data_IF_628477400361
#
_entry.id   IF_628477400361
#
_cell.length_a   1.000
_cell.length_b   1.000
_cell.length_c   1.000
_cell.angle_alpha   90.00
_cell.angle_beta   90.00
_cell.angle_gamma   90.00
#
_symmetry.space_group_name_H-M   'P 1'
#
loop_
_entity.id
_entity.type
_entity.pdbx_description
1 polymer ?
#
# COMPACT_ATOMS: atom_id res chain seq x y z
N UNK A 1 23.27 6.78 37.80
CA UNK A 1 23.00 7.34 36.04
C UNK A 1 23.64 6.90 35.32
N UNK A 2 22.75 6.55 33.97
CA UNK A 2 23.55 5.77 32.51
C UNK A 2 23.34 7.17 31.88
N UNK A 3 24.54 7.08 30.88
CA UNK A 3 24.88 8.20 30.22
C UNK A 3 25.25 8.05 28.88
N UNK A 4 24.60 8.66 28.38
CA UNK A 4 24.37 8.61 26.57
C UNK A 4 25.78 9.22 25.89
N UNK A 5 26.95 8.44 25.48
CA UNK A 5 28.44 8.68 24.98
C UNK A 5 28.43 8.15 23.71
N UNK A 6 29.06 9.16 23.27
CA UNK A 6 29.61 8.83 20.99
C UNK A 6 30.97 9.43 21.36
N UNK A 7 32.14 7.92 21.06
CA UNK A 7 33.58 8.65 21.04
C UNK A 7 34.02 9.41 22.29
N UNK A 8 34.00 8.63 23.49
CA UNK A 8 33.89 9.37 24.76
C UNK A 8 33.07 11.25 25.04
N UNK A 9 32.16 11.72 24.16
CA UNK A 9 31.77 12.70 24.60
C UNK A 9 29.98 12.26 25.12
N UNK A 10 30.08 12.64 26.32
CA UNK A 10 28.93 12.94 26.86
C UNK A 10 27.85 13.38 25.84
N UNK A 11 26.62 12.87 25.45
CA UNK A 11 25.69 13.66 24.64
C UNK A 11 24.52 13.74 25.44
N UNK A 12 24.13 12.78 26.54
CA UNK A 12 22.91 12.95 27.92
C UNK A 12 23.25 11.90 28.81
N UNK A 13 22.40 12.13 29.34
CA UNK A 13 21.79 11.16 31.01
C UNK A 13 20.34 10.50 30.02
N UNK A 14 20.49 9.40 30.61
CA UNK A 14 19.53 8.46 30.24
C UNK A 14 18.52 8.23 31.31
N UNK A 15 17.51 8.58 31.20
CA UNK A 15 16.43 8.65 32.56
C UNK A 15 15.44 7.27 32.19
N UNK A 16 14.77 6.64 33.29
CA UNK A 16 13.64 5.67 32.70
C UNK A 16 12.89 5.78 31.85
N UNK A 17 12.42 5.22 31.00
CA UNK A 17 11.79 5.21 29.61
C UNK A 17 12.28 6.38 28.43
N UNK A 18 13.78 6.54 28.57
CA UNK A 18 14.16 7.44 26.87
C UNK A 18 14.47 6.32 26.06
N UNK A 19 14.12 6.69 24.93
CA UNK A 19 14.65 5.48 24.22
C UNK A 19 15.85 7.11 23.10
N UNK A 20 17.11 6.60 22.62
CA UNK A 20 17.88 6.39 22.00
C UNK A 20 18.38 5.55 20.81
N UNK A 21 18.32 6.45 19.79
CA UNK A 21 18.61 5.57 18.13
C UNK A 21 20.35 6.07 17.63
N UNK A 22 20.60 5.33 16.92
CA UNK A 22 21.78 5.86 15.62
C UNK A 22 23.21 6.01 16.66
N UNK A 23 24.15 5.84 15.44
CA UNK A 23 25.60 6.76 15.94
C UNK A 23 25.73 7.45 14.79
N UNK A 24 26.19 8.90 15.37
CA UNK A 24 25.40 9.25 16.52
C UNK A 24 24.20 9.02 17.64
N UNK A 25 24.15 8.62 18.44
CA UNK A 25 23.08 8.64 19.29
C UNK A 25 22.24 9.96 19.46
N UNK A 26 20.86 9.78 18.82
CA UNK A 26 19.58 10.56 18.58
C UNK A 26 18.74 10.46 20.10
N UNK A 27 18.53 11.23 21.02
CA UNK A 27 17.26 11.33 21.68
C UNK A 27 15.45 10.79 20.93
N UNK A 28 15.22 9.92 20.62
CA UNK A 28 13.76 9.99 20.59
C UNK A 28 13.21 10.60 21.43
N UNK A 29 12.07 11.46 20.72
CA UNK A 29 10.52 11.68 21.61
C UNK A 29 9.74 10.61 22.77
N UNK A 30 9.14 10.33 23.55
CA UNK A 30 8.85 9.22 24.00
C UNK A 30 7.46 8.71 23.47
N UNK A 31 7.49 7.69 23.31
CA UNK A 31 6.14 7.13 22.32
C UNK A 31 4.95 7.56 22.89
N UNK A 32 3.82 7.64 22.53
CA UNK A 32 2.49 8.29 23.00
C UNK A 32 2.44 6.37 23.84
N UNK A 33 1.60 6.81 25.26
CA UNK A 33 1.41 5.45 25.49
C UNK A 33 0.31 5.14 24.65
N UNK A 34 0.71 3.70 24.08
CA UNK A 34 -0.25 2.83 23.33
C UNK A 34 -1.60 2.95 24.10
N UNK A 35 -2.67 3.12 23.37
CA UNK A 35 -4.01 3.12 24.07
C UNK A 35 -4.46 1.45 24.21
N UNK A 36 -3.93 1.06 25.24
CA UNK A 36 -4.32 -0.37 26.30
C UNK A 36 -5.86 -0.97 25.51
N UNK A 37 -5.46 -1.54 24.38
CA UNK A 37 -6.75 -1.96 24.09
C UNK A 37 -6.91 -3.34 24.65
N UNK A 38 -8.05 -4.02 24.52
CA UNK A 38 -9.02 -4.91 25.17
C UNK A 38 -7.63 -6.29 24.36
N UNK A 39 -7.37 -7.47 25.15
CA UNK A 39 -6.43 -8.31 24.89
C UNK A 39 -7.16 -8.95 24.07
N UNK A 40 -8.62 -9.31 23.92
CA UNK A 40 -9.00 -10.03 22.72
C UNK A 40 -9.00 -9.03 21.52
N UNK A 41 -8.69 -7.92 21.32
CA UNK A 41 -8.49 -7.30 20.48
C UNK A 41 -6.98 -7.10 19.77
N UNK A 42 -6.06 -8.17 20.16
CA UNK A 42 -4.31 -7.90 20.49
C UNK A 42 -3.86 -9.18 20.75
N UNK A 43 -3.90 -9.53 22.06
CA UNK A 43 -3.12 -10.96 21.98
C UNK A 43 -4.39 -12.18 22.08
N UNK A 44 -5.34 -12.03 22.43
CA UNK A 44 -6.45 -13.37 22.34
C UNK A 44 -7.67 -13.12 21.86
N UNK A 45 -7.67 -13.26 20.50
CA UNK A 45 -8.95 -13.36 19.31
C UNK A 45 -9.78 -14.47 20.04
N UNK A 46 -10.59 -14.22 19.95
CA UNK A 46 -12.00 -15.27 19.35
C UNK A 46 -11.34 -16.06 18.60
N UNK A 47 -12.06 -17.47 18.65
CA UNK A 47 -12.15 -18.41 17.23
C UNK A 47 -12.86 -17.96 15.84
N UNK A 48 -13.70 -16.98 16.28
CA UNK A 48 -14.83 -16.56 15.07
C UNK A 48 -13.92 -15.21 14.44
N UNK A 49 -13.33 -14.25 14.82
CA UNK A 49 -12.15 -13.58 14.69
C UNK A 49 -10.80 -13.73 13.60
N UNK A 50 -10.60 -15.29 14.21
CA UNK A 50 -9.23 -16.11 13.90
C UNK A 50 -9.57 -16.42 12.61
N UNK A 51 -10.76 -16.97 12.57
CA UNK A 51 -11.82 -17.81 11.03
C UNK A 51 -11.78 -16.47 10.41
N UNK A 52 -12.92 -15.50 10.32
CA UNK A 52 -13.23 -14.12 9.93
C UNK A 52 -11.54 -13.73 8.90
N UNK A 53 -10.67 -13.16 9.69
CA UNK A 53 -9.21 -12.75 9.56
C UNK A 53 -8.64 -13.99 8.19
N UNK A 54 -8.68 -15.15 8.75
CA UNK A 54 -8.42 -15.88 7.69
C UNK A 54 -9.37 -16.32 6.75
N UNK A 55 -10.74 -16.02 6.47
CA UNK A 55 -11.11 -15.70 5.26
C UNK A 55 -10.44 -14.33 4.31
N UNK A 56 -10.33 -13.14 4.97
CA UNK A 56 -10.07 -12.26 4.24
C UNK A 56 -8.38 -12.50 3.89
N UNK A 57 -7.43 -12.92 4.79
CA UNK A 57 -6.53 -13.38 4.17
C UNK A 57 -6.28 -14.50 2.93
N UNK A 58 -7.17 -15.42 2.96
CA UNK A 58 -7.41 -16.10 1.77
C UNK A 58 -8.16 -15.39 0.51
N UNK A 59 -8.71 -14.26 0.55
CA UNK A 59 -9.31 -13.96 -0.29
C UNK A 59 -8.62 -12.61 -0.95
N UNK A 60 -7.76 -11.68 0.18
CA UNK A 60 -6.62 -10.73 -0.38
C UNK A 60 -5.24 -11.46 -1.08
N UNK A 61 -5.25 -12.80 -1.13
CA UNK A 61 -4.31 -13.70 -1.31
C UNK A 61 -4.32 -14.44 -2.93
N UNK A 62 -5.69 -14.97 -2.64
CA UNK A 62 -5.99 -15.45 -4.16
C UNK A 62 -6.77 -14.41 -4.93
N UNK A 63 -7.21 -13.65 -4.91
CA UNK A 63 -8.48 -12.32 -5.54
C UNK A 63 -7.33 -12.00 -6.95
N UNK A 64 -6.33 -11.21 -6.16
CA UNK A 64 -5.30 -10.60 -7.16
C UNK A 64 -4.43 -11.29 -8.19
N UNK A 65 -4.65 -12.77 -8.17
CA UNK A 65 -3.79 -13.48 -8.53
C UNK A 65 -4.63 -14.28 -10.00
N UNK A 66 -6.04 -14.76 -9.09
CA UNK A 66 -7.04 -14.88 -9.85
C UNK A 66 -7.50 -14.13 -10.86
N UNK A 67 -7.69 -12.72 -10.78
CA UNK A 67 -7.87 -11.89 -11.58
C UNK A 67 -6.79 -11.78 -12.98
N UNK A 68 -5.70 -11.56 -12.37
CA UNK A 68 -4.68 -11.46 -13.49
C UNK A 68 -4.33 -12.93 -14.58
N UNK A 69 -4.98 -13.86 -13.93
CA UNK A 69 -4.93 -15.11 -14.64
C UNK A 69 -6.26 -15.03 -15.76
N UNK A 70 -7.26 -14.37 -14.59
CA UNK A 70 -8.26 -14.88 -15.92
C UNK A 70 -8.74 -13.50 -16.97
N UNK A 71 -8.24 -12.21 -16.71
CA UNK A 71 -7.87 -11.59 -17.84
C UNK A 71 -6.93 -11.42 -18.98
N UNK A 72 -5.81 -11.93 -18.55
CA UNK A 72 -4.51 -12.70 -19.08
C UNK A 72 -5.42 -13.81 -20.11
N UNK A 73 -5.98 -14.44 -19.68
CA UNK A 73 -6.45 -15.76 -20.21
C UNK A 73 -7.14 -15.30 -21.32
N UNK A 74 -8.06 -14.55 -21.01
CA UNK A 74 -9.33 -13.86 -21.92
C UNK A 74 -8.66 -13.64 -23.04
N UNK A 75 -7.53 -12.12 -22.65
CA UNK A 75 -6.53 -11.41 -23.66
C UNK A 75 -6.20 -12.52 -24.72
N UNK A 76 -5.50 -13.18 -24.41
CA UNK A 76 -5.30 -14.36 -25.08
C UNK A 76 -6.21 -15.24 -25.83
N UNK A 77 -6.74 -15.51 -25.70
CA UNK A 77 -8.43 -15.87 -26.34
C UNK A 77 -8.91 -15.13 -27.24
N UNK A 78 -8.51 -13.87 -27.22
CA UNK A 78 -9.27 -12.95 -27.84
C UNK A 78 -8.64 -12.73 -29.11
N UNK A 79 -6.98 -12.40 -29.06
CA UNK A 79 -5.86 -11.97 -29.74
C UNK A 79 -5.44 -13.47 -30.67
N UNK A 80 -5.59 -14.74 -30.26
CA UNK A 80 -5.60 -16.17 -31.33
C UNK A 80 -6.14 -15.97 -32.43
N UNK A 81 -7.34 -15.63 -32.93
CA UNK A 81 -7.66 -15.22 -34.25
C UNK A 81 -7.21 -14.73 -35.06
N UNK A 82 -6.40 -13.39 -34.28
CA UNK A 82 -5.42 -12.59 -35.69
C UNK A 82 -3.86 -13.09 -35.33
N UNK A 83 -3.44 -13.87 -34.59
CA UNK A 83 -2.33 -14.78 -34.73
C UNK A 83 -2.23 -15.89 -35.59
N UNK A 84 -3.02 -16.46 -35.64
CA UNK A 84 -3.35 -17.71 -36.51
C UNK A 84 -3.74 -17.62 -38.04
N UNK A 85 -4.51 -16.31 -38.25
CA UNK A 85 -4.16 -15.17 -39.74
C UNK A 85 -2.86 -14.42 -39.83
N UNK A 86 -1.87 -14.86 -38.96
CA UNK A 86 -0.63 -13.93 -39.30
C UNK A 86 -0.44 -12.35 -39.14
N UNK A 87 -1.63 -11.93 -38.75
CA UNK A 87 -1.48 -10.62 -38.36
C UNK A 87 -1.28 -10.09 -37.21
N UNK A 88 0.13 -10.22 -37.05
CA UNK A 88 1.21 -9.75 -35.90
C UNK A 88 1.11 -8.41 -35.10
N UNK A 89 1.23 -7.70 -36.59
CA UNK A 89 1.06 -6.16 -35.77
C UNK A 89 -0.11 -6.00 -35.30
N UNK A 90 -1.63 -6.60 -35.70
CA UNK A 90 -2.73 -6.27 -34.70
C UNK A 90 -2.99 -6.91 -33.24
N UNK A 91 -1.95 -8.37 -33.32
CA UNK A 91 -1.49 -8.91 -31.82
C UNK A 91 -1.05 -8.03 -30.97
N UNK A 92 0.06 -7.21 -31.59
CA UNK A 92 0.93 -6.01 -30.94
C UNK A 92 -0.03 -5.13 -30.39
N UNK A 93 -0.65 -4.22 -31.05
CA UNK A 93 -1.71 -3.41 -30.95
C UNK A 93 -2.63 -3.69 -29.78
N UNK A 94 -2.85 -4.93 -30.03
CA UNK A 94 -4.30 -5.69 -29.48
C UNK A 94 -3.72 -5.92 -27.38
N UNK A 95 -2.59 -6.72 -27.37
CA UNK A 95 -1.86 -6.72 -25.99
C UNK A 95 -1.49 -5.23 -25.45
N UNK A 96 -0.99 -4.08 -26.34
CA UNK A 96 -0.55 -3.17 -26.00
C UNK A 96 -1.57 -2.33 -25.28
N UNK A 97 -2.65 -2.34 -26.36
CA UNK A 97 -4.20 -1.49 -25.47
C UNK A 97 -5.11 -2.30 -24.42
N UNK A 98 -4.55 -3.39 -24.24
CA UNK A 98 -5.76 -4.44 -23.37
C UNK A 98 -4.35 -4.18 -22.18
N UNK A 99 -3.28 -4.33 -22.25
CA UNK A 99 -1.98 -3.88 -21.29
C UNK A 99 -2.37 -2.65 -20.49
N UNK A 100 -2.53 -1.67 -21.14
CA UNK A 100 -3.06 -0.10 -20.78
C UNK A 100 -4.39 -0.34 -20.03
N UNK A 101 -5.65 -0.46 -20.80
CA UNK A 101 -6.30 -0.79 -20.09
C UNK A 101 -6.99 -1.53 -19.08
N UNK A 102 -5.91 -2.68 -18.83
CA UNK A 102 -6.26 -3.81 -17.69
C UNK A 102 -5.35 -2.67 -16.26
N UNK A 103 -3.86 -2.02 -16.96
CA UNK A 103 -3.53 -1.17 -15.52
C UNK A 103 -4.38 -0.48 -14.82
N UNK A 104 -5.11 0.54 -16.02
CA UNK A 104 -6.65 1.77 -15.75
C UNK A 104 -6.83 0.56 -14.57
N UNK A 105 -7.59 0.02 -14.98
CA UNK A 105 -8.90 -1.01 -14.23
C UNK A 105 -8.47 -1.47 -13.19
N UNK A 106 -7.26 -2.12 -12.98
CA UNK A 106 -6.68 -2.60 -11.76
C UNK A 106 -6.62 -1.17 -10.86
N UNK A 107 -6.20 -0.08 -11.39
CA UNK A 107 -6.11 1.11 -10.42
C UNK A 107 -7.32 2.01 -9.79
N UNK A 108 -8.41 1.71 -10.84
CA UNK A 108 -9.74 2.34 -10.53
C UNK A 108 -10.37 1.33 -9.69
N UNK A 109 -10.22 -0.15 -9.81
CA UNK A 109 -10.32 -0.91 -8.52
C UNK A 109 -10.33 -0.68 -7.57
N UNK A 110 -8.65 -0.58 -7.50
CA UNK A 110 -8.16 -0.33 -5.64
C UNK A 110 -8.50 1.14 -5.42
N UNK A 111 -8.90 1.90 -6.18
CA UNK A 111 -9.74 3.24 -5.78
C UNK A 111 -11.52 3.14 -5.20
N UNK A 112 -11.86 2.15 -5.67
CA UNK A 112 -13.51 1.94 -5.42
C UNK A 112 -12.89 1.30 -4.34
N UNK A 113 -12.15 0.36 -3.51
CA UNK A 113 -12.52 -0.85 -2.78
C UNK A 113 -11.73 0.57 -1.63
N UNK A 114 -10.81 1.40 -1.82
CA UNK A 114 -10.29 1.94 -0.62
C UNK A 114 -11.44 3.37 -0.47
N UNK A 115 -12.24 3.89 -1.24
CA UNK A 115 -13.10 4.40 -0.73
C UNK A 115 -14.39 3.77 -0.45
N UNK A 116 -14.77 3.03 -0.76
CA UNK A 116 -15.63 2.40 -0.43
C UNK A 116 -15.75 1.48 1.14
N UNK A 117 -14.54 0.38 1.41
CA UNK A 117 -14.11 0.12 2.61
C UNK A 117 -13.51 0.55 3.31
N UNK A 118 -12.61 1.79 3.07
CA UNK A 118 -11.91 2.39 3.92
C UNK A 118 -12.22 3.82 4.29
N UNK A 119 -12.74 4.41 3.41
CA UNK A 119 -12.94 5.94 3.25
C UNK A 119 -11.64 6.84 3.42
N UNK A 120 -11.97 7.57 4.63
CA UNK A 120 -10.45 8.47 4.69
C UNK A 120 -9.59 7.92 5.83
N UNK A 121 -8.39 7.57 5.53
CA UNK A 121 -7.61 7.21 6.85
C UNK A 121 -7.22 8.27 7.57
N UNK A 122 -7.29 8.13 8.89
CA UNK A 122 -7.42 9.22 9.90
C UNK A 122 -6.15 8.70 11.12
N UNK A 123 -4.71 9.35 11.08
CA UNK A 123 -4.01 9.02 12.07
C UNK A 123 -4.52 8.75 13.66
N UNK A 124 -4.59 7.72 14.40
CA UNK A 124 -4.96 6.67 14.98
C UNK A 124 -4.50 5.04 15.36
N UNK A 125 -4.48 5.03 16.45
CA UNK A 125 -4.08 3.40 16.91
C UNK A 125 -4.72 2.44 16.84
N UNK A 126 -4.74 1.62 15.82
CA UNK A 126 -6.37 0.94 15.63
C UNK A 126 -5.60 -0.61 16.51
N UNK A 127 -6.22 -1.48 17.12
CA UNK A 127 -5.95 -2.65 17.48
C UNK A 127 -6.01 -3.54 16.16
N UNK A 128 -4.83 -4.38 16.12
CA UNK A 128 -4.70 -5.78 15.05
C UNK A 128 -6.01 -6.24 14.33
N UNK A 129 -6.76 -6.70 15.67
CA UNK A 129 -7.94 -7.71 15.84
C UNK A 129 -9.29 -7.18 15.08
N UNK A 130 -8.61 -6.12 14.50
CA UNK A 130 -10.10 -5.33 13.62
C UNK A 130 -10.72 -5.05 12.42
N UNK A 131 -12.21 -4.93 11.80
CA UNK A 131 -12.20 -5.32 10.08
C UNK A 131 -11.58 -4.31 9.78
N UNK A 132 -11.39 -2.94 10.00
CA UNK A 132 -10.67 -1.78 9.75
C UNK A 132 -9.42 -2.28 9.66
N UNK A 133 -8.60 -2.92 10.39
CA UNK A 133 -7.23 -2.78 9.72
C UNK A 133 -6.91 -4.46 9.18
N UNK A 134 -7.88 -5.39 8.88
CA UNK A 134 -7.62 -6.58 8.06
C UNK A 134 -8.06 -5.76 6.27
N UNK A 135 -9.47 -4.95 6.81
CA UNK A 135 -9.66 -4.37 5.44
C UNK A 135 -8.73 -3.52 4.98
N UNK A 136 -7.75 -2.78 5.47
CA UNK A 136 -6.78 -1.56 5.03
C UNK A 136 -5.56 -2.59 4.72
N UNK A 137 -5.19 -3.53 5.18
CA UNK A 137 -3.90 -4.43 5.10
C UNK A 137 -4.76 -5.16 2.96
N UNK A 138 -5.81 -5.73 3.36
CA UNK A 138 -6.51 -5.73 1.97
C UNK A 138 -6.40 -4.93 0.66
N UNK A 139 -6.42 -3.73 1.20
CA UNK A 139 -6.56 -2.55 0.04
C UNK A 139 -5.23 -2.42 -0.67
N UNK A 140 -4.38 -1.98 0.74
CA UNK A 140 -3.07 -2.22 0.75
C UNK A 140 -2.28 -2.94 -0.34
N UNK A 141 -2.58 -4.62 -0.18
CA UNK A 141 -2.34 -5.81 -0.93
C UNK A 141 -2.99 -5.50 -2.52
N UNK A 142 -3.99 -5.29 -2.56
CA UNK A 142 -4.30 -4.70 -3.91
C UNK A 142 -3.76 -3.93 -4.32
N UNK A 143 -3.28 -2.91 -3.58
CA UNK A 143 -2.62 -2.04 -4.26
C UNK A 143 -1.24 -2.28 -4.89
N UNK A 144 -0.68 -2.35 -4.13
CA UNK A 144 0.57 -3.19 -4.42
C UNK A 144 0.81 -4.48 -5.23
N UNK A 145 -0.22 -5.30 -4.91
CA UNK A 145 -0.03 -6.63 -5.68
C UNK A 145 -0.31 -6.62 -7.55
N UNK A 146 -1.72 -5.18 -7.46
CA UNK A 146 -2.05 -5.16 -9.03
C UNK A 146 -1.62 -4.27 -9.99
N UNK A 147 -2.16 -2.75 -8.88
CA UNK A 147 -1.86 -1.63 -9.56
C UNK A 147 -0.87 -1.36 -9.39
N UNK A 148 -0.14 -1.08 -9.06
CA UNK A 148 1.66 -0.99 -8.23
C UNK A 148 2.04 -1.80 -10.07
N UNK A 149 2.15 -2.68 -10.11
CA UNK A 149 2.98 -3.52 -11.16
C UNK A 149 2.30 -2.93 -12.48
N UNK A 150 0.58 -2.93 -12.65
CA UNK A 150 0.22 -3.30 -14.00
C UNK A 150 0.21 -1.57 -14.63
N UNK A 151 0.46 -0.55 -13.49
CA UNK A 151 0.20 0.95 -14.31
C UNK A 151 0.98 1.81 -13.17
N UNK A 152 1.16 1.73 -11.71
CA UNK A 152 1.69 2.72 -11.15
C UNK A 152 3.49 3.11 -11.19
N UNK A 153 3.73 1.92 -11.18
CA UNK A 153 5.71 1.98 -11.61
C UNK A 153 5.77 2.41 -12.64
N UNK A 154 5.54 2.18 -13.42
CA UNK A 154 5.55 2.74 -14.75
C UNK A 154 5.56 5.01 -14.86
N UNK A 155 4.58 5.13 -14.37
CA UNK A 155 4.58 6.72 -13.77
C UNK A 155 5.59 7.51 -12.99
N UNK A 156 6.24 6.18 -12.46
CA UNK A 156 7.25 7.03 -11.34
C UNK A 156 8.35 8.27 -12.24
N UNK A 157 8.44 8.72 -11.49
CA UNK A 157 9.63 10.10 -12.32
C UNK A 157 8.43 11.29 -13.11
N UNK A 158 7.49 10.84 -13.27
CA UNK A 158 6.27 11.70 -14.44
C UNK A 158 5.21 12.40 -13.45
N UNK A 159 4.92 13.28 -13.71
CA UNK A 159 3.79 14.61 -13.07
C UNK A 159 1.98 13.36 -12.61
N UNK A 160 1.99 12.61 -13.99
CA UNK A 160 1.22 11.73 -13.33
C UNK A 160 0.95 10.71 -12.28
N UNK A 161 1.96 10.69 -11.47
CA UNK A 161 2.06 9.39 -10.39
C UNK A 161 1.24 10.26 -9.04
N UNK A 162 2.27 11.52 -9.16
CA UNK A 162 0.89 12.63 -7.78
C UNK A 162 -0.07 12.45 -8.16
N UNK A 163 -0.83 13.24 -9.58
CA UNK A 163 -2.18 12.73 -9.35
C UNK A 163 -3.19 11.80 -9.74
N UNK A 164 -2.71 10.50 -9.80
CA UNK A 164 -2.75 9.30 -9.30
C UNK A 164 -2.96 8.65 -7.79
N UNK A 165 -2.22 9.12 -7.09
CA UNK A 165 -1.94 9.08 -5.70
C UNK A 165 -2.72 10.23 -4.99
N UNK A 166 -3.25 11.35 -5.39
CA UNK A 166 -4.16 12.15 -5.20
C UNK A 166 -5.64 11.61 -5.13
N UNK A 167 -5.68 11.05 -6.51
CA UNK A 167 -6.97 10.18 -6.60
C UNK A 167 -7.39 9.61 -5.18
N UNK A 168 -6.40 8.56 -4.42
CA UNK A 168 -6.66 7.79 -3.36
C UNK A 168 -6.66 8.47 -2.34
N UNK A 169 -6.37 9.97 -2.45
CA UNK A 169 -6.65 10.60 -0.76
C UNK A 169 -5.01 11.30 -0.74
N UNK A 170 -3.80 11.06 -1.33
CA UNK A 170 -2.81 12.03 -0.82
C UNK A 170 -3.18 13.16 -1.16
N UNK A 171 -1.86 14.37 -0.60
CA UNK A 171 -2.18 15.23 -0.75
C UNK A 171 -0.78 15.90 -1.78
N UNK A 172 -0.61 15.64 -2.79
CA UNK A 172 1.10 15.60 -3.34
C UNK A 172 1.09 17.31 -4.41
N UNK A 173 1.96 17.92 -4.54
CA UNK A 173 1.70 18.99 -5.46
C UNK A 173 1.80 18.60 -6.70
N UNK A 174 1.69 18.90 -7.84
CA UNK A 174 1.86 18.81 -9.25
C UNK A 174 3.60 18.56 -9.23
N UNK A 175 3.96 19.45 -8.84
CA UNK A 175 5.78 19.70 -9.09
C UNK A 175 6.34 19.15 -8.19
N UNK A 176 6.02 18.09 -7.21
CA UNK A 176 6.61 17.59 -6.87
C UNK A 176 6.91 16.17 -7.44
N UNK A 177 8.20 16.02 -7.34
CA UNK A 177 8.66 14.98 -8.66
C UNK A 177 9.05 13.67 -7.30
N UNK A 178 8.52 12.53 -7.82
CA UNK A 178 7.99 11.07 -7.30
C UNK A 178 8.64 9.82 -8.02
N UNK A 179 9.88 9.38 -7.10
CA UNK A 179 10.56 8.02 -7.90
C UNK A 179 9.63 6.57 -7.00
N UNK A 180 8.63 6.84 -6.15
CA UNK A 180 8.12 5.87 -5.53
C UNK A 180 6.97 5.33 -5.19
N UNK A 181 6.23 4.51 -5.35
CA UNK A 181 4.87 3.92 -5.23
C UNK A 181 4.78 2.99 -4.26
N UNK A 182 5.39 3.38 -2.71
CA UNK A 182 5.55 2.84 -1.35
C UNK A 182 4.54 3.70 -0.89
N UNK A 183 3.43 3.63 -0.72
CA UNK A 183 2.73 4.88 -0.06
C UNK A 183 1.45 3.88 0.08
N UNK A 184 0.89 3.77 1.25
CA UNK A 184 -0.74 3.04 2.09
C UNK A 184 -1.23 4.01 2.49
N UNK A 185 -0.64 4.86 3.28
CA UNK A 185 -1.87 5.15 4.27
C UNK A 185 -1.74 6.83 3.39
N UNK A 186 -2.94 6.97 2.30
CA UNK A 186 -2.68 8.04 1.24
C UNK A 186 -3.04 8.89 1.72
N UNK A 187 -4.43 9.54 2.83
CA UNK A 187 -4.78 10.54 3.25
C UNK A 187 -3.77 11.03 4.43
N UNK A 188 -3.09 10.41 4.75
CA UNK A 188 -1.97 10.89 5.76
C UNK A 188 -0.37 11.59 4.71
N UNK A 189 -0.92 11.18 3.94
CA UNK A 189 0.66 11.97 2.87
C UNK A 189 0.39 13.40 2.33
N UNK A 190 1.50 14.25 3.03
CA UNK A 190 1.29 15.43 2.11
C UNK A 190 2.34 15.80 1.90
N UNK A 191 2.90 16.08 0.87
CA UNK A 191 3.91 16.55 -0.58
C UNK A 191 3.48 17.67 -0.95
N UNK A 192 4.41 19.24 -0.27
CA UNK A 192 4.92 20.26 -1.03
C UNK A 192 5.40 20.83 -1.95
N UNK A 193 5.27 21.75 -2.79
CA UNK A 193 5.80 21.58 -4.29
C UNK A 193 7.33 22.61 -3.58
N UNK A 194 8.39 22.06 -4.04
CA UNK A 194 9.76 22.62 -4.26
C UNK A 194 10.33 23.79 -5.35
#
# INVERSE_FOLDING_TARGET
RAQVTCDGIVLGEMHPGDTWLGSPPMHLPAREAAVRAADALTYRPSTQRRIARGLVEAFRIAAPHALVIAVGYAIVLDAMPLATNGRWGMVALELGLAGILFGMATFAWVAILKWGLIGRYRPRATPMWTPFVWLSEAVTNMYEGIAVPNILRYLRGTPMLPLALNLLGCRIAASAWLDTTDITEFDCVQIGAH
#
